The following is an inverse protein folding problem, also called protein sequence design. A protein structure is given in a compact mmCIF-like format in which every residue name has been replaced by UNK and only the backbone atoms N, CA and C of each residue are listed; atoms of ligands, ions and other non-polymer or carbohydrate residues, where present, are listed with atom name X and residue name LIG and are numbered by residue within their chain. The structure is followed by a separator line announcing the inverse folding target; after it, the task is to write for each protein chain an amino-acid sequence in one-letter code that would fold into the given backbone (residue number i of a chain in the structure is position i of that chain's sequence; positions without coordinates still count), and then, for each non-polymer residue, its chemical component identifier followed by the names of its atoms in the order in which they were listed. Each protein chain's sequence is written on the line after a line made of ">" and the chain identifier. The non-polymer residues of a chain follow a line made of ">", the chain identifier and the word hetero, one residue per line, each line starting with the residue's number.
data_IF_149026233349
#
_entry.id   IF_149026233349
#
_cell.length_a   1.000
_cell.length_b   1.000
_cell.length_c   1.000
_cell.angle_alpha   90.00
_cell.angle_beta   90.00
_cell.angle_gamma   90.00
#
_symmetry.space_group_name_H-M   'P 1'
#
loop_
_entity.id
_entity.type
_entity.pdbx_description
1 polymer ?
#
# COMPACT_ATOMS: atom_id res chain seq x y z
N UNK A 1 11.00 -22.32 6.34
CA UNK A 1 10.14 -21.30 6.89
C UNK A 1 9.62 -19.52 6.29
N UNK A 2 8.53 -19.41 6.35
CA UNK A 2 8.21 -18.10 5.56
C UNK A 2 8.96 -16.96 6.54
N UNK A 3 9.72 -16.14 6.28
CA UNK A 3 9.66 -15.17 7.80
C UNK A 3 9.04 -14.35 7.57
N UNK A 4 8.12 -14.14 8.92
CA UNK A 4 6.97 -13.27 9.14
C UNK A 4 6.86 -11.84 9.06
N UNK A 5 5.81 -11.37 9.03
CA UNK A 5 5.79 -10.14 9.39
C UNK A 5 6.59 -9.25 10.22
N UNK A 6 6.36 -9.60 11.25
CA UNK A 6 7.10 -9.26 12.30
C UNK A 6 8.89 -9.46 12.17
N UNK A 7 9.03 -10.41 11.16
CA UNK A 7 10.65 -10.29 11.66
C UNK A 7 11.22 -9.16 10.47
N UNK A 8 10.39 -9.27 9.12
CA UNK A 8 10.49 -8.40 8.06
C UNK A 8 10.14 -6.47 8.92
N UNK A 9 9.44 -6.18 9.74
CA UNK A 9 9.06 -5.12 10.43
C UNK A 9 10.31 -5.19 10.84
N UNK A 10 10.85 -5.84 12.25
CA UNK A 10 11.76 -5.67 12.98
C UNK A 10 12.89 -5.55 12.62
N UNK A 11 13.40 -5.93 11.54
CA UNK A 11 14.69 -6.03 10.68
C UNK A 11 14.90 -4.76 9.67
N UNK A 12 13.52 -3.71 9.57
CA UNK A 12 13.27 -3.09 8.83
C UNK A 12 13.46 -1.70 9.58
N UNK A 13 13.11 -2.19 10.61
CA UNK A 13 13.35 -0.77 11.99
C UNK A 13 14.68 -0.61 12.38
N UNK A 14 15.21 -1.70 12.48
CA UNK A 14 16.35 -1.79 13.24
C UNK A 14 17.77 -1.48 12.14
N UNK A 15 17.23 -1.90 10.56
CA UNK A 15 18.53 -0.96 9.48
C UNK A 15 17.70 0.12 8.89
N UNK A 16 16.82 0.99 9.36
CA UNK A 16 16.46 2.40 9.53
C UNK A 16 17.22 3.10 10.64
N UNK A 17 17.22 2.50 11.93
CA UNK A 17 17.58 3.43 12.94
C UNK A 17 19.74 3.50 12.69
N UNK A 18 20.03 2.19 11.79
CA UNK A 18 21.34 1.99 11.46
C UNK A 18 21.78 2.86 10.65
N UNK A 19 20.68 3.06 9.21
CA UNK A 19 20.91 4.13 8.48
C UNK A 19 20.73 5.80 8.99
N UNK A 20 19.91 5.56 9.60
CA UNK A 20 19.99 7.39 10.25
C UNK A 20 21.14 7.25 11.17
N UNK A 21 21.80 6.54 12.33
CA UNK A 21 22.76 6.80 12.39
C UNK A 21 24.13 6.80 11.54
N UNK A 22 24.03 6.08 10.96
CA UNK A 22 25.09 6.09 9.80
C UNK A 22 25.01 7.75 8.72
N UNK A 23 24.24 7.82 8.51
CA UNK A 23 23.43 9.55 7.61
C UNK A 23 24.08 10.48 8.97
N UNK A 24 24.02 10.00 10.46
CA UNK A 24 24.05 11.48 11.30
C UNK A 24 25.99 11.62 11.44
N UNK A 25 26.29 10.31 11.32
CA UNK A 25 28.12 10.18 11.71
C UNK A 25 28.51 10.57 10.44
N UNK A 26 27.97 10.53 8.96
CA UNK A 26 28.41 10.78 7.48
C UNK A 26 28.16 12.02 6.84
N UNK A 27 27.08 12.33 7.11
CA UNK A 27 26.20 13.70 6.16
C UNK A 27 25.11 14.07 7.04
N UNK A 28 25.14 15.55 7.31
CA UNK A 28 23.96 16.06 8.38
C UNK A 28 22.94 16.11 6.90
N UNK A 29 21.65 15.78 7.03
CA UNK A 29 20.68 15.66 6.40
C UNK A 29 19.26 16.18 7.44
N UNK A 30 18.40 17.11 7.05
CA UNK A 30 17.28 17.73 7.56
C UNK A 30 16.23 16.71 8.42
N UNK A 31 16.04 16.76 9.70
CA UNK A 31 15.40 16.00 10.02
C UNK A 31 14.11 15.00 9.66
N UNK A 32 13.18 15.82 9.20
CA UNK A 32 12.01 15.76 8.42
C UNK A 32 12.41 14.65 6.60
N UNK A 33 13.36 14.63 6.08
CA UNK A 33 14.07 14.23 5.52
C UNK A 33 14.41 12.54 5.71
N UNK A 34 15.37 12.42 6.82
CA UNK A 34 15.81 11.25 7.61
C UNK A 34 14.65 10.72 8.17
N UNK A 35 12.91 11.40 8.76
CA UNK A 35 12.22 10.67 9.02
C UNK A 35 11.18 10.26 7.69
N UNK A 36 11.27 11.05 6.60
CA UNK A 36 9.99 10.58 5.37
C UNK A 36 11.23 9.06 5.10
N UNK A 37 12.63 9.00 4.54
CA UNK A 37 13.34 8.17 4.41
C UNK A 37 13.36 6.96 5.47
N UNK A 38 12.95 7.07 6.46
CA UNK A 38 13.04 6.09 7.57
C UNK A 38 11.38 5.45 7.34
N UNK A 39 10.59 6.13 7.39
CA UNK A 39 9.06 5.65 7.34
C UNK A 39 9.16 4.91 5.56
N UNK A 40 9.85 5.48 4.80
CA UNK A 40 9.49 5.04 3.42
C UNK A 40 10.21 3.67 3.36
N UNK A 41 11.79 3.50 3.84
CA UNK A 41 12.55 2.04 4.38
C UNK A 41 11.82 1.12 5.16
N UNK A 42 11.26 1.79 6.06
CA UNK A 42 10.31 0.84 7.17
C UNK A 42 8.94 0.24 6.40
N UNK A 43 8.22 0.91 5.92
CA UNK A 43 7.37 0.45 4.80
C UNK A 43 7.53 -0.13 3.50
N UNK A 44 8.54 -0.34 2.85
CA UNK A 44 9.44 -0.81 1.94
C UNK A 44 9.96 -2.31 2.17
N UNK A 45 10.17 -2.40 3.30
CA UNK A 45 10.79 -3.69 4.13
C UNK A 45 9.63 -4.48 4.68
N UNK A 46 8.35 -4.17 4.36
CA UNK A 46 6.87 -4.71 5.11
C UNK A 46 6.40 -5.09 4.02
N UNK A 47 6.06 -3.66 2.65
CA UNK A 47 5.22 -3.69 1.74
C UNK A 47 5.16 -4.73 0.56
N UNK A 48 5.91 -5.97 0.43
CA UNK A 48 5.66 -7.15 -0.22
C UNK A 48 5.09 -8.22 0.54
N UNK A 49 4.64 -8.10 1.57
CA UNK A 49 3.86 -9.05 2.24
C UNK A 49 3.11 -9.04 1.63
N UNK A 50 2.13 -7.89 1.15
CA UNK A 50 0.57 -7.36 0.57
C UNK A 50 0.11 -8.68 0.04
N UNK A 51 1.20 -9.50 -0.76
CA UNK A 51 1.23 -10.65 -1.89
C UNK A 51 0.59 -11.93 -0.84
N UNK A 52 0.95 -12.05 0.36
CA UNK A 52 0.71 -13.01 1.34
C UNK A 52 -0.73 -12.78 1.10
N UNK A 53 -1.74 -13.91 0.85
CA UNK A 53 -3.09 -14.38 1.13
C UNK A 53 -2.74 -14.31 2.66
N UNK A 54 -3.83 -13.28 3.51
CA UNK A 54 -3.93 -13.23 5.00
C UNK A 54 -2.99 -12.72 5.74
N UNK A 55 -2.00 -12.12 4.89
CA UNK A 55 -1.11 -11.34 5.97
C UNK A 55 -1.87 -10.09 6.52
N UNK A 56 -1.16 -9.43 7.18
CA UNK A 56 -1.73 -7.99 8.08
C UNK A 56 -1.68 -6.84 6.86
N UNK A 57 -0.79 -6.77 6.34
CA UNK A 57 -0.84 -5.63 5.37
C UNK A 57 -1.99 -6.02 4.02
N UNK A 58 -1.83 -7.03 3.69
CA UNK A 58 -3.36 -7.09 2.41
C UNK A 58 -4.63 -7.49 3.25
N UNK A 59 -4.67 -7.24 4.11
CA UNK A 59 -5.79 -6.86 5.32
C UNK A 59 -6.10 -5.28 5.36
N UNK A 60 -5.04 -4.72 5.96
CA UNK A 60 -5.03 -3.38 5.98
C UNK A 60 -5.89 -2.46 5.07
N UNK A 61 -4.34 -3.46 3.84
CA UNK A 61 -4.75 -2.47 2.01
C UNK A 61 -6.43 -2.96 1.92
N UNK A 62 -6.89 -3.87 1.73
CA UNK A 62 -8.17 -4.10 1.26
C UNK A 62 -9.18 -3.71 1.92
N UNK A 63 -8.55 -3.30 3.57
CA UNK A 63 -9.78 -2.58 4.16
C UNK A 63 -9.56 -0.75 3.74
N UNK A 64 -8.75 -0.41 3.37
CA UNK A 64 -8.48 0.94 3.02
C UNK A 64 -9.33 1.12 1.57
N UNK A 65 -8.32 0.22 0.97
CA UNK A 65 -9.73 0.02 -0.56
C UNK A 65 -10.73 0.26 -0.58
N UNK A 66 -11.83 -0.89 0.12
CA UNK A 66 -13.12 -1.10 0.47
C UNK A 66 -13.27 0.54 1.00
N UNK A 67 -12.91 1.35 2.02
CA UNK A 67 -13.05 2.28 2.85
C UNK A 67 -13.23 3.61 2.01
N UNK A 68 -11.60 3.58 1.20
CA UNK A 68 -11.21 4.72 0.26
C UNK A 68 -12.92 4.89 -1.03
N UNK A 69 -12.44 3.62 -1.30
CA UNK A 69 -14.22 3.36 -2.32
C UNK A 69 -15.72 3.60 -2.07
N UNK A 70 -15.92 3.27 -1.00
CA UNK A 70 -17.03 3.38 -0.39
C UNK A 70 -17.32 4.78 -0.01
N UNK A 71 -16.33 5.49 0.49
CA UNK A 71 -16.47 7.04 0.76
C UNK A 71 -16.56 7.70 -0.53
N UNK A 72 -15.68 7.79 -1.31
CA UNK A 72 -15.68 8.41 -2.83
C UNK A 72 -17.01 8.24 -3.43
N UNK A 73 -18.04 6.86 -3.55
CA UNK A 73 -18.90 6.77 -4.26
C UNK A 73 -20.18 7.09 -3.06
N UNK A 74 -20.25 7.08 -2.32
CA UNK A 74 -21.15 8.36 -1.73
C UNK A 74 -21.06 9.13 -1.45
N UNK A 75 -19.89 10.15 -1.80
CA UNK A 75 -19.75 11.49 -1.70
C UNK A 75 -20.18 11.70 -3.30
N UNK A 76 -19.96 10.87 -4.70
CA UNK A 76 -21.11 11.15 -5.72
C UNK A 76 -22.02 11.05 -5.60
N UNK A 77 -22.73 10.06 -4.72
CA UNK A 77 -24.37 9.72 -4.85
C UNK A 77 -24.73 10.90 -4.56
N UNK A 78 -24.17 11.85 -2.95
CA UNK A 78 -24.63 12.68 -2.37
C UNK A 78 -24.71 14.04 -3.22
N UNK A 79 -23.50 13.68 -3.98
CA UNK A 79 -23.39 15.52 -4.77
C UNK A 79 -24.62 15.09 -6.24
N UNK A 80 -24.57 14.09 -6.78
CA UNK A 80 -25.11 13.59 -7.95
C UNK A 80 -26.60 13.01 -7.87
N UNK A 81 -27.42 13.61 -6.33
CA UNK A 81 -28.16 12.25 -6.23
C UNK A 81 -29.59 12.79 -7.11
N UNK A 82 -29.49 13.84 -7.42
CA UNK A 82 -30.92 14.64 -8.59
C UNK A 82 -30.94 13.43 -9.61
N UNK A 83 -29.53 13.83 -10.59
CA UNK A 83 -29.51 12.74 -11.69
C UNK A 83 -29.63 11.15 -11.66
N UNK A 84 -28.57 10.29 -10.49
CA UNK A 84 -28.94 9.26 -10.21
C UNK A 84 -29.79 8.92 -9.68
N UNK A 85 -30.97 9.64 -9.54
CA UNK A 85 -32.55 8.99 -8.79
C UNK A 85 -33.00 8.70 -10.46
N UNK A 86 -32.88 10.17 -10.95
CA UNK A 86 -33.73 9.64 -12.43
C UNK A 86 -33.21 8.90 -13.21
N UNK A 87 -32.00 8.54 -12.85
CA UNK A 87 -31.77 7.38 -14.15
C UNK A 87 -32.59 6.22 -12.82
N UNK A 88 -32.73 5.98 -12.03
CA UNK A 88 -32.85 4.83 -11.33
C UNK A 88 -34.57 4.80 -11.93
N UNK A 89 -35.22 5.82 -11.99
CA UNK A 89 -36.74 5.74 -11.88
C UNK A 89 -37.05 5.39 -13.26
N UNK A 90 -36.34 5.58 -14.49
CA UNK A 90 -36.26 4.65 -15.93
C UNK A 90 -36.26 3.41 -15.76
N UNK A 91 -35.74 2.68 -14.66
CA UNK A 91 -35.41 1.20 -14.53
C UNK A 91 -36.60 0.73 -13.39
N UNK A 92 -36.66 1.34 -12.36
CA UNK A 92 -37.32 0.58 -10.82
C UNK A 92 -38.18 1.93 -10.61
N UNK A 93 -39.35 1.66 -10.44
CA UNK A 93 -40.37 2.38 -10.06
C UNK A 93 -40.66 2.36 -8.29
N UNK A 94 -39.60 3.19 -7.41
CA UNK A 94 -39.46 2.96 -6.15
C UNK A 94 -39.86 4.25 -5.40
N UNK A 95 -40.02 4.29 -4.31
CA UNK A 95 -40.13 5.75 -3.47
C UNK A 95 -38.62 6.07 -3.32
N UNK A 96 -38.48 7.12 -2.84
CA UNK A 96 -37.27 7.84 -2.67
C UNK A 96 -35.92 7.21 -1.55
N UNK A 97 -36.92 6.94 -0.81
CA UNK A 97 -35.97 5.44 0.05
C UNK A 97 -35.38 4.26 -0.56
N UNK A 98 -36.28 3.58 -1.07
CA UNK A 98 -35.80 3.19 -1.89
C UNK A 98 -34.58 2.78 -2.99
N UNK A 99 -35.07 4.56 -3.28
CA UNK A 99 -33.66 5.00 -4.41
C UNK A 99 -32.38 4.82 -3.77
N UNK A 100 -32.35 5.66 -2.56
CA UNK A 100 -31.38 5.95 -1.68
C UNK A 100 -30.89 4.32 -1.40
N UNK A 101 -31.54 3.81 -1.10
CA UNK A 101 -31.01 2.37 0.06
C UNK A 101 -30.41 1.57 -1.46
N UNK A 102 -30.72 1.30 -2.93
CA UNK A 102 -30.29 0.86 -3.65
C UNK A 102 -28.85 1.61 -4.18
N UNK A 103 -28.95 2.73 -4.26
CA UNK A 103 -27.85 3.84 -4.97
C UNK A 103 -26.64 2.89 -3.21
N UNK A 104 -26.91 3.01 -2.21
CA UNK A 104 -26.02 2.84 -0.77
C UNK A 104 -25.79 1.25 -1.15
N UNK A 105 -26.41 0.22 -1.57
CA UNK A 105 -26.24 -1.00 -1.46
C UNK A 105 -25.16 -0.93 -3.30
N UNK A 106 -24.99 -0.51 -4.15
CA UNK A 106 -24.27 -0.38 -5.21
C UNK A 106 -23.18 -0.02 -5.20
N UNK A 107 -22.97 1.01 -4.20
CA UNK A 107 -21.76 1.64 -3.27
C UNK A 107 -20.94 0.49 -2.70
N UNK A 108 -21.78 -0.40 -2.06
CA UNK A 108 -21.36 -1.42 -0.95
C UNK A 108 -20.67 -2.41 -2.13
N UNK A 109 -21.36 -2.88 -2.77
CA UNK A 109 -21.28 -3.63 -4.50
C UNK A 109 -19.71 -3.81 -4.98
N UNK A 110 -20.06 -2.48 -5.20
CA UNK A 110 -18.73 -1.86 -6.15
C UNK A 110 -17.18 -1.95 -4.87
N UNK A 111 -17.48 -1.55 -3.97
CA UNK A 111 -16.29 -1.55 -3.12
C UNK A 111 -15.80 -2.90 -2.65
N UNK A 112 -16.68 -4.03 -2.63
CA UNK A 112 -16.53 -4.95 -1.86
C UNK A 112 -16.02 -5.44 -3.30
N UNK A 113 -16.45 -5.57 -4.66
CA UNK A 113 -16.10 -5.85 -5.95
C UNK A 113 -14.66 -5.63 -6.24
N UNK A 114 -14.19 -4.60 -5.97
CA UNK A 114 -13.36 -4.02 -6.01
C UNK A 114 -12.00 -4.83 -5.03
N UNK A 115 -12.12 -5.08 -3.50
CA UNK A 115 -11.43 -6.15 -3.31
C UNK A 115 -11.36 -7.43 -3.48
N UNK A 116 -12.67 -7.73 -3.85
CA UNK A 116 -12.82 -9.60 -4.35
C UNK A 116 -11.58 -9.73 -5.75
N UNK A 117 -11.76 -8.85 -6.54
CA UNK A 117 -11.19 -7.93 -8.01
C UNK A 117 -9.41 -8.32 -7.38
N UNK A 118 -9.37 -7.34 -6.88
CA UNK A 118 -7.84 -7.32 -6.14
C UNK A 118 -7.61 -8.93 -5.24
N UNK A 119 -8.20 -9.56 -5.06
CA UNK A 119 -7.82 -10.89 -4.45
C UNK A 119 -7.71 -11.78 -5.47
N UNK A 120 -8.71 -11.71 -6.43
CA UNK A 120 -8.48 -12.64 -8.11
C UNK A 120 -7.51 -12.53 -8.42
N UNK A 121 -6.66 -11.49 -8.93
CA UNK A 121 -5.40 -10.89 -9.37
C UNK A 121 -4.24 -11.12 -8.66
N UNK A 122 -4.08 -10.71 -7.05
CA UNK A 122 -3.09 -11.39 -6.24
C UNK A 122 -3.26 -12.52 -5.87
N UNK A 123 -3.54 -13.91 -6.36
CA UNK A 123 -3.41 -15.23 -5.64
C UNK A 123 -2.53 -15.63 -4.83
N UNK A 124 -1.30 -15.66 -5.32
CA UNK A 124 -0.26 -16.11 -4.48
C UNK A 124 0.71 -15.39 -3.94
N UNK A 125 1.19 -15.75 -2.84
CA UNK A 125 2.05 -15.85 -1.31
C UNK A 125 3.37 -14.77 -2.33
N UNK A 126 4.11 -15.24 -3.40
CA UNK A 126 4.84 -14.05 -4.51
C UNK A 126 4.43 -14.01 -5.67
N UNK A 127 3.22 -13.25 -5.64
CA UNK A 127 2.75 -12.51 -6.69
C UNK A 127 3.84 -11.38 -7.69
N UNK A 128 3.63 -10.47 -8.33
CA UNK A 128 4.23 -9.60 -9.40
C UNK A 128 5.26 -8.61 -8.74
N UNK A 129 4.96 -8.53 -7.78
CA UNK A 129 5.05 -7.63 -6.68
C UNK A 129 6.46 -8.22 -5.72
N UNK A 130 6.53 -9.67 -5.32
CA UNK A 130 7.67 -9.86 -4.69
C UNK A 130 8.72 -10.17 -5.28
N UNK A 131 9.74 -8.95 -5.94
CA UNK A 131 10.67 -9.22 -6.77
C UNK A 131 11.35 -7.93 -6.65
N UNK A 132 12.84 -8.46 -7.41
CA UNK A 132 13.67 -6.55 -7.43
C UNK A 132 13.08 -5.68 -8.02
N UNK A 133 12.73 -6.12 -9.27
CA UNK A 133 12.21 -4.92 -10.35
C UNK A 133 10.85 -4.49 -9.54
N UNK A 134 10.13 -4.90 -9.03
CA UNK A 134 8.75 -4.24 -7.95
C UNK A 134 9.40 -3.17 -7.04
N UNK A 135 10.63 -3.52 -6.52
CA UNK A 135 11.43 -2.69 -5.48
C UNK A 135 11.89 -1.24 -6.24
N UNK A 136 12.35 -1.59 -7.84
CA UNK A 136 12.58 -0.08 -8.37
C UNK A 136 11.13 0.53 -8.70
N UNK A 137 9.80 -0.33 -9.20
CA UNK A 137 8.72 0.75 -9.58
C UNK A 137 8.30 1.38 -8.08
N UNK A 138 8.33 0.72 -7.05
CA UNK A 138 8.07 1.51 -5.38
C UNK A 138 8.81 2.65 -5.30
N UNK A 139 9.96 2.68 -5.59
CA UNK A 139 11.35 3.99 -5.91
C UNK A 139 10.55 4.59 -7.06
N UNK A 140 10.71 4.55 -7.72
CA UNK A 140 9.99 5.49 -8.88
C UNK A 140 8.83 6.08 -8.41
N UNK A 141 7.97 5.42 -7.87
CA UNK A 141 6.61 5.76 -7.37
C UNK A 141 6.97 6.80 -6.56
N UNK A 142 7.85 6.27 -5.45
CA UNK A 142 7.92 7.19 -4.29
C UNK A 142 8.59 8.40 -4.85
N UNK A 143 9.48 8.86 -5.67
CA UNK A 143 10.11 9.60 -6.46
C UNK A 143 8.96 10.79 -7.17
N UNK A 144 8.27 10.27 -8.19
CA UNK A 144 7.08 10.63 -8.69
C UNK A 144 6.03 11.29 -7.74
N UNK A 145 6.06 10.62 -6.86
CA UNK A 145 5.11 11.29 -5.34
C UNK A 145 5.73 12.21 -4.45
N UNK A 146 6.81 12.35 -4.65
CA UNK A 146 7.74 13.37 -3.74
C UNK A 146 7.85 14.78 -4.70
N UNK A 147 8.20 14.20 -6.17
CA UNK A 147 8.04 15.43 -7.17
C UNK A 147 6.57 15.88 -7.10
N UNK A 148 5.45 15.67 -6.77
CA UNK A 148 4.04 16.08 -6.57
C UNK A 148 4.17 16.66 -5.57
N UNK A 149 4.96 16.71 -4.19
CA UNK A 149 5.14 17.44 -3.86
C UNK A 149 6.05 18.67 -3.82
N UNK A 150 6.54 18.96 -4.72
CA UNK A 150 7.09 20.09 -4.99
C UNK A 150 9.01 19.65 -4.23
N UNK A 151 8.81 18.56 -3.96
CA UNK A 151 10.22 18.37 -3.28
C UNK A 151 11.22 18.21 -4.26
N UNK A 152 12.64 18.85 -3.53
CA UNK A 152 13.81 18.64 -4.37
C UNK A 152 14.32 17.81 -4.62
N UNK A 153 14.87 17.31 -6.09
CA UNK A 153 14.90 16.32 -6.93
C UNK A 153 15.81 15.54 -6.06
N UNK A 154 17.12 16.44 -5.38
CA UNK A 154 17.78 14.70 -4.44
C UNK A 154 16.95 14.63 -3.25
N UNK A 155 15.83 15.32 -2.33
CA UNK A 155 15.45 14.66 -1.41
C UNK A 155 14.83 13.55 -1.71
N UNK A 156 14.11 13.84 -3.02
CA UNK A 156 13.11 12.86 -3.47
C UNK A 156 13.23 11.52 -4.17
N UNK A 157 14.91 11.71 -4.35
CA UNK A 157 15.80 10.28 -4.97
C UNK A 157 16.05 9.75 -3.62
N UNK A 158 16.44 10.91 -3.16
CA UNK A 158 17.11 10.43 -0.91
C UNK A 158 15.85 9.10 -0.18
N UNK A 159 14.69 9.69 -0.70
CA UNK A 159 13.24 9.02 0.16
C UNK A 159 13.36 7.80 -0.97
N UNK A 160 13.28 7.77 -1.87
CA UNK A 160 13.17 7.00 -2.78
C UNK A 160 14.25 5.22 -3.29
N UNK A 161 15.10 5.90 -3.03
CA UNK A 161 16.22 4.96 -2.33
C UNK A 161 16.42 4.72 -0.96
N UNK A 162 15.82 5.30 -0.13
CA UNK A 162 15.70 4.46 1.10
C UNK A 162 14.56 3.25 1.16
N UNK A 163 13.28 4.00 0.23
CA UNK A 163 12.32 3.14 -0.04
C UNK A 163 12.18 1.66 -0.68
N UNK A 164 13.21 1.83 -1.23
CA UNK A 164 14.35 0.52 -2.36
C UNK A 164 14.88 -0.27 -1.56
N UNK A 165 15.64 0.41 -0.94
CA UNK A 165 16.68 -0.79 0.40
C UNK A 165 15.87 -1.69 1.16
N UNK A 166 14.79 -1.08 1.62
CA UNK A 166 14.07 -1.29 2.77
C UNK A 166 13.45 -2.01 1.96
N UNK A 167 12.94 -2.40 0.60
CA UNK A 167 12.13 -2.95 -0.29
C UNK A 167 13.11 -4.43 -0.53
N UNK A 168 14.22 -4.00 -0.45
CA UNK A 168 15.19 -5.35 -1.08
C UNK A 168 15.56 -6.07 0.13
N UNK A 169 15.91 -5.08 1.22
CA UNK A 169 16.05 -5.76 2.57
C UNK A 169 15.00 -7.21 2.88
N UNK A 170 13.67 -6.88 2.55
CA UNK A 170 13.02 -7.72 2.36
C UNK A 170 13.28 -8.90 1.89
N UNK A 171 12.87 -8.66 0.72
CA UNK A 171 13.53 -10.14 -0.52
C UNK A 171 15.20 -10.81 0.02
N UNK A 172 15.47 -10.12 0.34
CA UNK A 172 16.91 -10.63 0.39
C UNK A 172 16.53 -11.45 2.25
N UNK A 173 16.06 -11.37 3.00
CA UNK A 173 16.10 -11.56 4.49
C UNK A 173 14.99 -12.78 4.07
N UNK A 174 14.03 -12.96 2.92
CA UNK A 174 13.10 -14.09 2.17
C UNK A 174 13.85 -14.95 1.98
N UNK A 175 14.86 -14.48 0.86
CA UNK A 175 15.79 -15.77 0.05
C UNK A 175 17.11 -16.44 1.46
N UNK A 176 17.41 -15.41 2.83
CA UNK A 176 18.57 -16.26 3.32
C UNK A 176 17.43 -17.33 4.84
N UNK A 177 16.12 -16.75 4.84
CA UNK A 177 15.38 -17.71 5.38
C UNK A 177 14.95 -18.69 4.42
N UNK A 178 14.80 -19.06 3.31
CA UNK A 178 14.66 -20.04 2.42
C UNK A 178 15.67 -20.78 2.54
N UNK A 179 16.63 -20.43 2.75
CA UNK A 179 18.48 -21.51 2.29
C UNK A 179 19.18 -21.74 3.61
N UNK A 180 18.79 -20.90 4.94
CA UNK A 180 19.28 -21.71 6.05
C UNK A 180 18.27 -23.05 6.60
N UNK A 181 18.85 -24.42 6.54
CA UNK A 181 18.52 -25.92 7.07
C UNK A 181 18.43 -24.90 8.69
N UNK A 182 17.23 -25.26 9.35
CA UNK A 182 17.85 -25.49 10.76
C UNK A 182 16.19 -25.50 11.70
N UNK A 183 15.12 -24.90 11.05
CA UNK A 183 13.96 -24.62 12.39
C UNK A 183 12.58 -25.02 11.27
N UNK A 184 12.55 -26.48 10.90
CA UNK A 184 11.11 -27.27 10.38
C UNK A 184 9.93 -27.26 12.36
#
# INVERSE_FOLDING_TARGET
>A
MKTGFKLHLFLGILAALFLNLLIYVTASQPPLLLLAASLTFVLGSILPDIDAPFSFIRRAFSGLLFLSLLLALLAVIFIYYPYLSALLVQYVSLGTIAHIALLILLALFISAGAVLFMNIIMPFHRGVIHGFIASFLYAASLAFLAYLFSLPLYQGLFIAVAGMLGYQLHIIVDIFGSILPGRR
#
